data_IF_086121383023
#
_entry.id   IF_086121383023
#
_cell.length_a   1.000
_cell.length_b   1.000
_cell.length_c   1.000
_cell.angle_alpha   90.00
_cell.angle_beta   90.00
_cell.angle_gamma   90.00
#
_symmetry.space_group_name_H-M   'P 1'
#
loop_
_entity.id
_entity.type
_entity.pdbx_description
1 polymer ?
#
# COMPACT_ATOMS: atom_id res chain seq x y z
N UNK A 1 -23.60 -16.20 -36.13
CA UNK A 1 -23.04 -15.17 -36.07
C UNK A 1 -21.57 -14.99 -35.53
N UNK A 2 -21.02 -14.21 -36.46
CA UNK A 2 -19.39 -13.97 -35.84
C UNK A 2 -19.52 -12.80 -34.39
N UNK A 3 -19.38 -13.93 -33.83
CA UNK A 3 -18.50 -13.37 -32.04
C UNK A 3 -17.87 -12.29 -32.45
N UNK A 4 -19.06 -11.16 -32.55
CA UNK A 4 -18.13 -9.87 -32.54
C UNK A 4 -17.58 -9.54 -31.00
N UNK A 5 -16.69 -9.77 -30.20
CA UNK A 5 -16.00 -9.22 -29.32
C UNK A 5 -16.03 -7.39 -29.23
N UNK A 6 -16.38 -7.06 -28.01
CA UNK A 6 -16.51 -5.74 -28.00
C UNK A 6 -15.22 -4.91 -28.61
N UNK A 7 -15.20 -3.93 -29.97
CA UNK A 7 -13.91 -3.68 -30.43
C UNK A 7 -12.54 -3.41 -29.94
N UNK A 8 -12.76 -3.37 -28.62
CA UNK A 8 -11.35 -3.33 -27.69
C UNK A 8 -11.16 -4.22 -26.44
N UNK A 9 -10.42 -5.35 -26.83
CA UNK A 9 -10.51 -6.15 -26.02
C UNK A 9 -8.76 -6.63 -25.46
N UNK A 10 -8.53 -7.19 -24.15
CA UNK A 10 -7.03 -7.55 -23.70
C UNK A 10 -7.66 -9.05 -23.63
N UNK A 11 -6.78 -10.01 -24.40
CA UNK A 11 -7.25 -11.28 -23.57
C UNK A 11 -6.00 -11.87 -23.47
N UNK A 12 -5.59 -12.41 -22.67
CA UNK A 12 -5.07 -13.40 -21.88
C UNK A 12 -5.65 -14.95 -22.31
N UNK A 13 -4.68 -16.18 -22.11
CA UNK A 13 -4.96 -17.26 -21.93
C UNK A 13 -4.89 -17.82 -20.93
N UNK A 14 -4.66 -16.74 -19.67
CA UNK A 14 -4.92 -17.05 -18.24
C UNK A 14 -5.75 -16.97 -17.74
N UNK A 15 -6.16 -17.69 -16.20
CA UNK A 15 -7.70 -17.59 -15.70
C UNK A 15 -7.58 -16.15 -14.63
N UNK A 16 -8.00 -14.94 -16.13
CA UNK A 16 -8.51 -13.98 -15.27
C UNK A 16 -9.67 -13.78 -14.44
N UNK A 17 -9.21 -13.12 -12.49
CA UNK A 17 -9.69 -13.02 -11.72
C UNK A 17 -10.04 -11.52 -11.60
N UNK A 18 -11.24 -11.11 -10.65
CA UNK A 18 -11.55 -10.11 -10.49
C UNK A 18 -10.91 -8.78 -11.52
N UNK A 19 -11.89 -7.64 -11.89
CA UNK A 19 -11.58 -6.02 -12.60
C UNK A 19 -12.24 -5.00 -11.55
N UNK A 20 -11.13 -4.06 -11.66
CA UNK A 20 -10.94 -2.92 -10.79
C UNK A 20 -11.12 -1.88 -12.19
N UNK A 21 -11.19 -0.64 -11.47
CA UNK A 21 -11.28 0.67 -12.45
C UNK A 21 -9.83 1.34 -10.88
N UNK A 22 -8.75 1.42 -10.97
CA UNK A 22 -8.01 2.52 -10.40
C UNK A 22 -7.88 3.80 -11.30
N UNK A 23 -7.03 5.00 -10.39
CA UNK A 23 -6.59 5.96 -11.32
C UNK A 23 -5.03 6.24 -10.62
N UNK A 24 -4.41 5.34 -11.05
CA UNK A 24 -3.16 4.29 -11.02
C UNK A 24 -1.85 5.32 -11.26
N UNK A 25 -2.02 6.64 -12.09
CA UNK A 25 -0.84 7.37 -12.13
C UNK A 25 -1.17 9.49 -11.53
N UNK A 26 -3.08 8.97 -10.89
CA UNK A 26 -3.22 9.90 -10.62
C UNK A 26 -3.66 11.12 -11.74
N UNK A 27 -3.52 10.77 -12.86
CA UNK A 27 -3.48 11.77 -14.09
C UNK A 27 -4.87 12.32 -14.09
N UNK A 28 -6.12 11.59 -13.49
CA UNK A 28 -7.64 11.48 -13.46
C UNK A 28 -8.31 10.76 -14.77
N UNK A 29 -7.77 9.83 -15.51
CA UNK A 29 -8.20 8.95 -16.44
C UNK A 29 -7.78 7.52 -15.47
N UNK A 30 -9.17 6.63 -15.61
CA UNK A 30 -9.00 5.55 -14.82
C UNK A 30 -8.31 4.58 -15.27
N UNK A 31 -7.50 3.82 -15.16
CA UNK A 31 -6.57 2.35 -15.72
C UNK A 31 -8.18 1.50 -15.38
N UNK A 32 -7.60 0.27 -16.00
CA UNK A 32 -8.58 -1.21 -15.74
C UNK A 32 -7.76 -1.82 -15.56
N UNK A 33 -7.72 -2.50 -14.30
CA UNK A 33 -6.80 -3.63 -13.41
C UNK A 33 -7.57 -4.94 -13.65
N UNK A 34 -6.96 -6.39 -13.70
CA UNK A 34 -7.16 -7.71 -13.81
C UNK A 34 -6.03 -8.47 -13.23
N UNK A 35 -6.54 -9.35 -11.93
CA UNK A 35 -6.49 -10.48 -11.37
C UNK A 35 -6.09 -11.47 -12.49
N UNK A 36 -4.68 -11.94 -12.66
CA UNK A 36 -4.12 -13.05 -13.48
C UNK A 36 -2.74 -13.60 -13.54
N UNK A 37 -2.22 -14.27 -14.03
CA UNK A 37 -0.81 -14.73 -13.78
C UNK A 37 0.10 -13.98 -15.27
N UNK A 38 0.87 -12.86 -15.27
CA UNK A 38 0.60 -12.32 -13.88
C UNK A 38 -0.89 -11.13 -14.03
N UNK A 39 -0.94 -11.08 -12.67
CA UNK A 39 -1.68 -9.48 -12.68
C UNK A 39 -1.45 -8.31 -13.38
N UNK A 40 -2.27 -7.72 -13.89
CA UNK A 40 -2.17 -6.54 -15.21
C UNK A 40 -2.82 -5.21 -15.09
N UNK A 41 -2.37 -4.45 -15.38
CA UNK A 41 -3.03 -3.02 -15.33
C UNK A 41 -2.77 -2.30 -16.68
N UNK A 42 -3.72 -2.27 -17.73
CA UNK A 42 -3.97 -1.35 -18.84
C UNK A 42 -4.28 0.26 -18.76
N UNK A 43 -3.75 1.07 -19.15
CA UNK A 43 -4.00 2.22 -19.75
C UNK A 43 -4.81 2.15 -20.91
N UNK A 44 -6.10 3.20 -20.98
CA UNK A 44 -6.83 3.29 -21.77
C UNK A 44 -7.04 4.31 -22.98
N UNK A 45 -6.68 4.44 -23.87
CA UNK A 45 -6.57 5.39 -25.03
C UNK A 45 -6.61 5.43 -26.03
N UNK A 46 -7.35 6.43 -26.79
CA UNK A 46 -7.82 6.60 -27.90
C UNK A 46 -8.11 5.26 -28.78
N UNK A 47 -9.21 4.63 -27.50
CA UNK A 47 -9.75 3.45 -28.34
C UNK A 47 -8.82 2.12 -27.99
N UNK A 48 -8.05 2.04 -27.54
CA UNK A 48 -6.72 0.70 -27.13
C UNK A 48 -6.25 0.76 -26.16
N UNK A 49 -6.15 -0.52 -25.70
CA UNK A 49 -5.00 -0.81 -24.35
C UNK A 49 -3.60 -0.54 -24.58
N UNK A 50 -3.39 -0.27 -23.22
CA UNK A 50 -1.40 -0.47 -22.97
C UNK A 50 -1.36 -1.23 -22.01
N UNK A 51 -0.79 -1.66 -21.94
CA UNK A 51 -0.40 -2.88 -20.58
C UNK A 51 0.38 -1.81 -20.36
N UNK A 52 -0.10 -1.33 -18.87
CA UNK A 52 1.23 -0.44 -17.80
C UNK A 52 1.74 -0.74 -17.01
N UNK A 53 1.37 -2.16 -16.51
CA UNK A 53 2.28 -3.17 -15.55
C UNK A 53 1.35 -4.49 -15.42
N UNK A 54 2.87 -5.36 -15.30
CA UNK A 54 2.32 -6.67 -15.12
C UNK A 54 3.08 -6.93 -13.34
N UNK A 55 2.55 -7.55 -12.73
CA UNK A 55 3.12 -8.09 -11.61
C UNK A 55 4.04 -9.03 -11.74
N UNK A 56 5.01 -10.08 -10.78
CA UNK A 56 5.69 -10.63 -10.69
C UNK A 56 6.18 -11.49 -9.52
N UNK A 57 4.72 -12.32 -9.39
CA UNK A 57 4.90 -12.72 -7.59
C UNK A 57 5.43 -14.18 -7.77
N UNK A 58 6.46 -14.10 -6.44
CA UNK A 58 6.79 -15.75 -6.65
C UNK A 58 5.66 -16.88 -7.04
N UNK A 59 4.38 -16.73 -6.81
CA UNK A 59 3.20 -17.64 -7.14
C UNK A 59 2.16 -16.98 -7.71
N UNK A 60 1.29 -18.37 -8.39
CA UNK A 60 0.77 -17.46 -9.35
C UNK A 60 -0.63 -17.91 -8.91
N UNK A 61 -2.02 -17.31 -8.67
CA UNK A 61 -2.98 -17.82 -8.90
C UNK A 61 -4.09 -16.35 -8.23
N UNK A 62 -4.42 -15.37 -8.44
CA UNK A 62 -5.10 -14.38 -7.43
C UNK A 62 -6.26 -14.70 -8.01
N UNK A 63 -6.84 -14.65 -6.72
CA UNK A 63 -8.62 -15.25 -6.27
C UNK A 63 -9.95 -13.63 -6.29
N UNK A 64 -8.81 -12.57 -5.79
CA UNK A 64 -9.52 -11.29 -5.64
C UNK A 64 -8.46 -10.54 -5.49
N UNK A 65 -8.60 -9.10 -6.15
CA UNK A 65 -7.95 -7.85 -6.06
C UNK A 65 -8.37 -6.94 -5.45
N UNK A 66 -7.58 -5.64 -4.91
CA UNK A 66 -8.20 -4.68 -4.50
C UNK A 66 -7.20 -3.56 -4.56
N UNK A 67 -7.71 -2.11 -4.69
CA UNK A 67 -6.56 -0.59 -4.26
C UNK A 67 -6.72 -0.22 -3.02
N UNK A 68 -5.89 0.18 -2.33
CA UNK A 68 -6.21 0.88 -1.29
C UNK A 68 -4.69 1.21 -0.62
N UNK A 69 -4.57 2.65 -0.31
CA UNK A 69 -3.58 3.37 -0.05
C UNK A 69 -2.78 2.86 1.81
N UNK A 70 -2.37 1.89 1.55
CA UNK A 70 -1.99 1.09 2.74
C UNK A 70 -1.13 2.00 3.51
N UNK A 71 0.16 2.84 3.23
CA UNK A 71 1.08 3.30 3.88
C UNK A 71 0.82 4.97 3.95
N UNK A 72 -0.74 5.52 3.67
CA UNK A 72 -0.78 6.71 3.83
C UNK A 72 -0.50 7.77 2.89
N UNK A 73 0.21 7.44 1.74
CA UNK A 73 1.02 8.09 0.92
C UNK A 73 0.17 9.06 0.06
N UNK A 74 -1.02 8.62 0.39
CA UNK A 74 -2.38 9.10 -0.90
C UNK A 74 -2.35 8.27 -2.14
N UNK A 75 -1.76 7.58 -2.39
CA UNK A 75 -1.22 7.01 -3.31
C UNK A 75 -2.20 5.34 -3.51
N UNK A 76 -3.49 4.72 -3.85
CA UNK A 76 -3.99 3.54 -4.11
C UNK A 76 -2.70 2.55 -4.36
N UNK A 77 -2.74 2.02 -3.16
CA UNK A 77 -1.28 0.48 -3.77
C UNK A 77 -2.25 -1.03 -4.09
N UNK A 78 -1.54 -1.51 -4.68
CA UNK A 78 -2.29 -2.72 -5.41
C UNK A 78 -2.45 -4.12 -4.11
N UNK A 79 -3.11 -5.00 -4.61
CA UNK A 79 -3.48 -5.91 -3.05
C UNK A 79 -3.96 -7.13 -4.07
N UNK A 80 -3.74 -8.38 -3.49
CA UNK A 80 -4.23 -9.13 -4.31
C UNK A 80 -4.29 -10.86 -3.47
N UNK A 81 -5.39 -11.54 -3.12
CA UNK A 81 -5.07 -12.75 -2.32
C UNK A 81 -5.01 -14.24 -3.27
N UNK A 82 -4.27 -15.13 -2.81
CA UNK A 82 -4.84 -16.29 -3.65
C UNK A 82 -4.98 -17.28 -3.31
N UNK A 83 -5.67 -18.07 -4.58
CA UNK A 83 -6.98 -18.66 -4.57
C UNK A 83 -5.67 -20.32 -3.67
N UNK A 84 -4.49 -20.82 -4.80
CA UNK A 84 -4.26 -22.10 -4.71
C UNK A 84 -2.93 -22.10 -3.49
N UNK A 85 -2.54 -21.08 -2.67
CA UNK A 85 -1.63 -21.04 -1.65
C UNK A 85 -2.50 -20.00 -0.60
N UNK A 86 -3.07 -18.83 -0.63
CA UNK A 86 -3.65 -18.18 0.40
C UNK A 86 -2.69 -17.32 0.61
N UNK A 87 -1.71 -17.09 -0.51
CA UNK A 87 -0.96 -15.94 0.18
C UNK A 87 -1.72 -14.48 0.18
N UNK A 88 -1.70 -13.45 0.60
CA UNK A 88 -1.64 -12.12 0.40
C UNK A 88 -0.76 -11.24 0.14
N UNK A 89 -0.60 -10.53 -1.02
CA UNK A 89 0.47 -9.68 -1.37
C UNK A 89 0.13 -8.38 -1.56
N UNK A 90 1.18 -7.32 -1.57
CA UNK A 90 0.52 -6.07 -1.26
C UNK A 90 1.81 -5.22 -2.17
N UNK A 91 1.51 -4.48 -3.17
CA UNK A 91 2.48 -4.01 -3.76
C UNK A 91 2.60 -2.41 -3.94
N UNK A 92 3.41 -1.54 -3.49
CA UNK A 92 3.51 -0.01 -3.30
C UNK A 92 3.31 0.41 -4.62
N UNK A 93 2.34 1.42 -4.80
CA UNK A 93 2.29 2.43 -5.64
C UNK A 93 3.41 3.99 -5.17
N UNK A 94 4.36 3.76 -5.71
CA UNK A 94 5.85 4.84 -6.01
C UNK A 94 5.02 6.03 -6.30
N UNK A 95 3.97 6.76 -6.70
CA UNK A 95 3.82 7.82 -7.57
C UNK A 95 3.48 7.68 -8.96
N UNK A 96 2.62 6.31 -8.95
CA UNK A 96 2.53 6.01 -10.49
C UNK A 96 3.14 4.45 -10.81
N UNK A 97 3.60 4.68 -10.07
CA UNK A 97 4.41 3.11 -9.93
C UNK A 97 4.84 2.19 -9.50
N UNK A 98 3.82 1.22 -9.36
CA UNK A 98 3.27 -0.52 -8.63
C UNK A 98 5.12 -1.00 -8.43
N UNK A 99 5.29 -1.21 -7.65
CA UNK A 99 6.51 -2.34 -7.50
C UNK A 99 6.00 -3.45 -8.15
N UNK A 100 6.70 -4.46 -8.88
CA UNK A 100 6.50 -5.45 -9.39
C UNK A 100 6.97 -6.58 -8.54
N UNK A 101 7.26 -6.70 -7.85
CA UNK A 101 7.71 -7.76 -6.75
C UNK A 101 6.59 -7.34 -5.74
N UNK A 102 6.33 -8.00 -4.82
CA UNK A 102 5.04 -8.08 -3.88
C UNK A 102 6.16 -7.15 -2.61
N UNK A 103 5.92 -6.06 -2.04
CA UNK A 103 6.58 -5.93 -0.71
C UNK A 103 6.06 -6.01 0.06
N UNK A 104 4.70 -6.42 0.73
CA UNK A 104 4.62 -7.24 1.45
C UNK A 104 4.07 -8.62 1.07
N UNK A 105 4.38 -9.54 1.82
CA UNK A 105 3.32 -10.80 1.58
C UNK A 105 3.14 -11.26 3.04
N UNK A 106 2.02 -12.28 3.14
CA UNK A 106 1.46 -13.37 4.06
C UNK A 106 1.28 -14.70 3.60
N UNK A 107 2.23 -15.88 3.86
CA UNK A 107 2.12 -16.79 3.86
C UNK A 107 0.79 -17.85 4.05
N UNK A 108 -0.25 -18.46 3.83
CA UNK A 108 -1.41 -18.58 4.44
C UNK A 108 -1.18 -20.44 4.06
N UNK A 109 -1.97 -21.75 4.23
CA UNK A 109 -1.88 -23.06 3.93
C UNK A 109 -3.35 -23.38 2.87
N UNK A 110 -4.52 -22.40 3.55
CA UNK A 110 -5.30 -22.10 3.28
C UNK A 110 -5.98 -21.73 1.69
N UNK A 111 -7.14 -22.04 1.21
CA UNK A 111 -7.52 -21.09 -0.14
C UNK A 111 -7.65 -19.64 0.16
N UNK A 112 -7.37 -18.43 -0.30
CA UNK A 112 -7.62 -17.10 -0.38
C UNK A 112 -9.07 -17.33 -1.11
N UNK A 113 -10.17 -16.16 -0.39
CA UNK A 113 -11.30 -15.98 -1.08
C UNK A 113 -11.51 -14.58 -1.07
N UNK A 114 -11.26 -13.71 0.39
CA UNK A 114 -11.74 -12.80 0.24
C UNK A 114 -10.59 -11.62 0.60
N UNK A 115 -10.69 -10.29 0.28
CA UNK A 115 -10.07 -9.26 1.14
C UNK A 115 -11.18 -7.87 1.11
N UNK A 116 -10.73 -7.47 2.45
CA UNK A 116 -11.35 -6.17 2.50
C UNK A 116 -10.74 -5.06 3.84
N UNK A 117 -10.75 -3.82 3.41
CA UNK A 117 -10.28 -2.97 4.14
C UNK A 117 -11.31 -2.26 5.16
N UNK A 118 -10.78 -1.59 6.42
CA UNK A 118 -11.33 -0.69 7.34
C UNK A 118 -10.73 -0.55 8.35
N UNK A 119 -10.75 0.36 9.53
CA UNK A 119 -10.32 0.93 10.84
C UNK A 119 -10.99 0.19 11.68
N UNK A 120 -10.54 -1.16 12.53
CA UNK A 120 -11.59 -1.71 13.26
C UNK A 120 -10.80 -1.59 14.71
N UNK A 121 -9.87 -1.27 14.87
CA UNK A 121 -9.75 -0.74 15.81
C UNK A 121 -9.75 0.78 16.54
N UNK A 122 -10.17 1.76 15.97
CA UNK A 122 -10.73 3.22 15.47
C UNK A 122 -8.97 3.45 16.18
N UNK A 123 -7.99 3.26 15.68
CA UNK A 123 -6.81 4.02 15.12
C UNK A 123 -6.60 4.83 14.19
N UNK A 124 -7.27 5.39 13.24
CA UNK A 124 -7.57 6.35 12.04
C UNK A 124 -6.91 5.45 11.37
N UNK A 125 -6.28 4.46 11.12
CA UNK A 125 -6.01 3.52 9.46
C UNK A 125 -6.61 2.39 9.55
N UNK A 126 -6.77 2.26 8.55
CA UNK A 126 -8.05 0.65 7.98
C UNK A 126 -6.78 -0.22 7.84
N UNK A 127 -7.33 -1.14 8.82
CA UNK A 127 -6.82 -2.48 8.78
C UNK A 127 -7.06 -3.55 7.58
N UNK A 128 -6.00 -4.63 7.19
CA UNK A 128 -6.53 -5.35 6.12
C UNK A 128 -7.23 -7.09 6.83
N UNK A 129 -8.27 -7.36 5.87
CA UNK A 129 -9.22 -8.70 6.70
C UNK A 129 -8.85 -9.50 5.50
N UNK A 130 -7.97 -10.61 5.84
CA UNK A 130 -8.64 -12.10 4.76
C UNK A 130 -9.00 -12.70 5.11
N UNK A 131 -9.86 -13.11 3.65
CA UNK A 131 -10.91 -14.15 4.27
C UNK A 131 -10.57 -15.81 3.51
N UNK A 132 -10.97 -16.88 4.41
CA UNK A 132 -9.94 -18.01 3.69
C UNK A 132 -11.63 -18.91 4.05
N UNK A 133 -10.92 -19.99 2.87
CA UNK A 133 -11.71 -21.01 2.93
C UNK A 133 -11.01 -22.14 3.57
N UNK A 134 -11.35 -22.92 4.38
CA UNK A 134 -10.49 -24.08 5.57
C UNK A 134 -10.96 -23.53 7.11
N UNK A 135 -10.03 -24.14 8.02
CA UNK A 135 -9.90 -23.86 9.12
C UNK A 135 -9.45 -22.77 9.85
N UNK A 136 -10.05 -21.99 10.15
CA UNK A 136 -10.04 -20.54 10.36
C UNK A 136 -10.57 -19.46 9.58
N UNK A 137 -11.27 -19.13 8.99
CA UNK A 137 -11.95 -18.09 7.46
C UNK A 137 -11.67 -17.06 7.53
N UNK A 138 -10.93 -16.35 8.59
CA UNK A 138 -10.85 -14.55 8.55
C UNK A 138 -9.60 -14.45 9.55
N UNK A 139 -8.36 -13.63 8.46
CA UNK A 139 -7.32 -13.25 9.95
C UNK A 139 -7.61 -11.43 9.58
N UNK A 140 -6.89 -11.05 10.49
CA UNK A 140 -7.46 -9.58 10.31
C UNK A 140 -5.38 -8.63 10.65
N UNK A 141 -5.07 -7.97 10.37
CA UNK A 141 -3.98 -7.80 10.02
C UNK A 141 -4.12 -6.28 10.52
N UNK A 142 -3.87 -5.60 11.72
CA UNK A 142 -3.72 -4.31 12.52
C UNK A 142 -2.57 -3.74 11.70
N UNK A 143 -2.97 -2.50 11.17
CA UNK A 143 -2.43 -1.64 10.49
C UNK A 143 -1.20 -0.77 11.37
N UNK A 144 0.07 -0.59 11.14
CA UNK A 144 0.47 0.26 12.51
C UNK A 144 1.09 0.97 12.00
N UNK A 145 1.15 2.27 12.54
CA UNK A 145 2.11 3.78 12.63
C UNK A 145 3.40 3.35 12.04
N UNK A 146 3.97 3.41 11.01
CA UNK A 146 5.14 3.85 10.88
C UNK A 146 5.67 4.87 11.73
N UNK A 147 6.87 4.39 12.08
CA UNK A 147 7.39 5.67 13.24
C UNK A 147 7.45 6.49 12.38
N UNK A 148 7.13 8.25 12.17
CA UNK A 148 7.65 9.67 12.06
C UNK A 148 8.80 9.93 13.57
N UNK A 149 9.23 9.73 13.76
CA UNK A 149 10.13 10.18 14.84
C UNK A 149 9.71 11.79 14.59
N UNK A 150 10.08 12.64 13.59
CA UNK A 150 10.00 13.67 13.37
C UNK A 150 8.25 14.73 13.43
N UNK A 151 7.19 14.00 13.33
CA UNK A 151 5.97 14.34 13.72
C UNK A 151 5.90 14.33 15.55
N UNK A 152 6.16 15.32 15.99
CA UNK A 152 6.34 15.39 17.36
C UNK A 152 4.51 16.04 17.98
N UNK A 153 3.83 16.06 17.14
CA UNK A 153 2.69 17.09 17.40
C UNK A 153 1.13 15.67 17.51
N UNK A 154 1.71 14.61 16.65
CA UNK A 154 1.11 13.43 16.21
C UNK A 154 -0.30 13.73 15.64
N UNK A 155 -0.07 14.54 14.52
CA UNK A 155 -1.02 14.91 13.94
C UNK A 155 -1.04 14.18 12.67
N UNK A 156 0.17 13.68 11.92
CA UNK A 156 0.48 13.23 10.81
C UNK A 156 1.32 13.96 9.83
N UNK A 157 1.49 15.51 10.20
CA UNK A 157 2.10 15.66 9.06
C UNK A 157 2.88 16.41 10.02
N UNK A 158 4.33 16.93 8.53
CA UNK A 158 5.67 17.26 9.08
C UNK A 158 5.59 19.08 8.88
N UNK A 159 5.07 19.52 9.64
CA UNK A 159 5.57 20.72 9.57
C UNK A 159 5.93 22.01 10.75
N UNK A 160 5.63 23.70 10.78
CA UNK A 160 6.01 24.30 11.30
C UNK A 160 5.75 23.59 13.06
N UNK A 161 4.69 23.32 13.45
CA UNK A 161 4.30 23.11 14.71
C UNK A 161 5.33 21.82 15.12
N UNK A 162 5.82 21.03 14.22
CA UNK A 162 6.27 19.95 14.87
C UNK A 162 8.24 20.91 15.43
N UNK A 163 8.36 21.71 14.10
CA UNK A 163 9.52 22.38 14.63
C UNK A 163 9.24 23.05 15.80
N UNK A 164 8.54 23.56 16.32
CA UNK A 164 8.22 24.25 17.60
C UNK A 164 7.86 23.39 18.75
N UNK A 165 7.61 22.61 18.66
CA UNK A 165 7.45 21.03 18.92
C UNK A 165 8.99 20.65 19.68
N UNK A 166 9.45 20.66 19.09
CA UNK A 166 10.90 20.01 19.06
C UNK A 166 12.02 21.01 19.87
N UNK A 167 11.87 22.35 19.44
CA UNK A 167 12.50 23.59 19.88
C UNK A 167 12.17 23.76 21.35
N UNK A 168 10.74 23.62 21.90
CA UNK A 168 10.60 23.38 23.08
C UNK A 168 10.70 22.34 24.18
N UNK A 169 10.84 21.66 23.52
CA UNK A 169 11.27 19.75 24.08
C UNK A 169 12.63 19.84 24.21
N UNK A 170 13.47 20.45 23.25
CA UNK A 170 15.11 20.38 23.42
C UNK A 170 15.32 21.64 24.73
N UNK A 171 14.80 22.61 24.61
CA UNK A 171 15.06 23.86 25.50
C UNK A 171 14.33 23.12 26.96
N UNK A 172 13.29 22.05 26.84
CA UNK A 172 13.01 21.78 28.53
C UNK A 172 13.83 20.15 28.95
N UNK A 173 14.69 20.21 27.71
CA UNK A 173 15.58 18.63 28.33
C UNK A 173 14.57 17.45 28.13
N UNK A 174 13.49 17.35 27.03
CA UNK A 174 12.31 16.35 27.27
C UNK A 174 13.03 15.48 26.56
N UNK A 175 13.34 14.06 27.41
CA UNK A 175 13.52 12.60 26.54
C UNK A 175 13.03 12.55 24.80
N UNK A 176 11.67 13.23 24.61
CA UNK A 176 11.65 13.06 23.15
C UNK A 176 12.60 14.25 21.87
N UNK A 177 13.31 14.88 23.17
CA UNK A 177 14.35 15.58 22.18
C UNK A 177 15.61 14.57 21.85
N UNK A 178 15.96 14.11 22.88
CA UNK A 178 17.00 12.80 22.36
C UNK A 178 17.48 11.82 21.33
N UNK A 179 17.49 12.87 20.13
CA UNK A 179 16.87 12.02 19.10
C UNK A 179 17.94 11.02 18.28
N UNK A 180 19.46 11.14 19.05
CA UNK A 180 20.47 10.14 18.95
C UNK A 180 20.16 9.04 20.24
N UNK A 181 19.47 9.61 20.82
CA UNK A 181 19.06 8.31 22.29
C UNK A 181 20.46 8.18 23.46
N UNK A 182 21.21 9.52 22.93
CA UNK A 182 22.64 9.26 23.71
C UNK A 182 22.48 9.61 25.47
N UNK A 183 21.15 10.34 25.86
CA UNK A 183 20.81 10.70 27.18
C UNK A 183 21.52 12.27 27.12
N UNK A 184 22.32 12.98 26.37
CA UNK A 184 22.62 14.69 26.07
C UNK A 184 21.52 15.19 24.98
N UNK A 185 21.41 16.45 25.40
CA UNK A 185 20.55 17.22 24.32
C UNK A 185 21.51 18.39 23.70
N UNK A 186 22.20 17.92 22.52
CA UNK A 186 22.93 18.79 21.46
C UNK A 186 22.87 18.76 20.31
N UNK A 187 23.94 19.65 19.66
CA UNK A 187 23.59 19.28 18.13
C UNK A 187 23.34 18.38 16.95
N UNK A 188 23.70 16.80 17.89
CA UNK A 188 23.28 16.20 17.23
C UNK A 188 21.82 15.32 17.32
N UNK A 189 21.16 15.87 18.36
CA UNK A 189 19.62 15.94 18.16
C UNK A 189 19.05 16.65 17.42
N UNK A 190 19.44 17.82 17.47
CA UNK A 190 19.00 19.35 16.34
C UNK A 190 19.29 18.23 14.81
N UNK A 191 20.47 17.97 14.53
CA UNK A 191 20.69 17.25 13.60
C UNK A 191 19.67 16.03 12.52
N UNK A 192 19.65 15.01 14.02
CA UNK A 192 19.02 13.76 13.79
C UNK A 192 17.49 14.52 13.56
N UNK A 193 16.87 15.76 14.42
CA UNK A 193 14.99 15.85 13.88
C UNK A 193 15.45 16.18 12.71
N UNK A 194 16.30 17.18 11.91
CA UNK A 194 16.37 17.78 10.97
C UNK A 194 16.09 16.74 9.75
N UNK A 195 17.70 16.00 10.36
CA UNK A 195 17.22 14.81 8.84
C UNK A 195 15.86 13.99 8.91
N UNK A 196 15.55 13.46 10.14
CA UNK A 196 14.01 13.08 9.63
C UNK A 196 13.13 13.39 9.57
N UNK A 197 13.10 14.96 9.68
CA UNK A 197 12.33 15.60 9.36
C UNK A 197 12.30 16.37 7.60
N UNK A 198 13.38 16.45 7.45
CA UNK A 198 13.41 15.89 5.99
C UNK A 198 13.46 14.94 5.26
N UNK A 199 13.40 13.98 5.92
CA UNK A 199 13.17 12.64 5.42
C UNK A 199 11.74 11.81 4.73
N UNK A 200 10.90 13.13 5.80
CA UNK A 200 9.03 13.11 5.48
C UNK A 200 8.75 12.02 6.45
N UNK A 201 7.87 11.87 6.42
CA UNK A 201 7.28 10.29 7.11
C UNK A 201 7.15 9.64 5.96
N UNK A 202 6.63 8.54 6.33
CA UNK A 202 6.23 7.41 5.37
C UNK A 202 5.29 7.96 5.50
#
# INVERSE_FOLDING_TARGET
TPNTLPADAVSSDDSDRGALFCDLDNDGVSEIAFGGDPSRVYDYAAGSFTERYASNPPFAGPQEIGFFDVDGDGDEDFIEIHFSDGRGHIYLNRNGTLDTEPTWTYDASEVGTALAFGDLNNDGRDDLVLGYSGDTCIRVFFAQAQPCPADLTGDGALDFFDISAFINAFASMDPVADFDGNGSFDFFDVSGFVNAFNAGCP
#
